data_IF_253003960945
#
_entry.id   IF_253003960945
#
_cell.length_a   1.000
_cell.length_b   1.000
_cell.length_c   1.000
_cell.angle_alpha   90.00
_cell.angle_beta   90.00
_cell.angle_gamma   90.00
#
_symmetry.space_group_name_H-M   'P 1'
#
loop_
_entity.id
_entity.type
_entity.pdbx_description
1 polymer ?
#
# COMPACT_ATOMS: atom_id res chain seq x y z
N UNK A 1 -78.72 42.86 -77.66
CA UNK A 1 -78.86 42.32 -76.79
C UNK A 1 -80.06 41.11 -76.47
N UNK A 2 -81.08 41.06 -76.99
CA UNK A 2 -81.79 39.64 -76.72
C UNK A 2 -80.98 38.33 -77.24
N UNK A 3 -79.72 38.16 -78.44
CA UNK A 3 -79.17 37.54 -78.87
C UNK A 3 -78.37 36.52 -77.61
N UNK A 4 -77.98 37.70 -76.86
CA UNK A 4 -77.05 37.27 -75.64
C UNK A 4 -77.39 36.60 -74.52
N UNK A 5 -78.67 36.95 -74.48
CA UNK A 5 -79.52 36.30 -72.92
C UNK A 5 -79.95 35.23 -73.58
N UNK A 6 -80.27 35.10 -75.39
CA UNK A 6 -81.33 33.27 -75.20
C UNK A 6 -79.69 32.34 -75.63
N UNK A 7 -78.83 33.10 -75.84
CA UNK A 7 -77.33 32.09 -75.96
C UNK A 7 -76.97 31.52 -74.20
N UNK A 8 -77.22 32.46 -73.27
CA UNK A 8 -77.66 32.21 -72.34
C UNK A 8 -78.07 31.09 -71.48
N UNK A 9 -79.56 31.26 -72.18
CA UNK A 9 -80.88 30.45 -71.90
C UNK A 9 -80.54 29.39 -72.36
N UNK A 10 -80.08 29.04 -72.92
CA UNK A 10 -79.63 27.73 -74.21
C UNK A 10 -78.42 27.24 -73.66
N UNK A 11 -77.08 27.55 -73.01
CA UNK A 11 -76.56 26.99 -72.14
C UNK A 11 -77.57 26.20 -70.85
N UNK A 12 -77.60 27.14 -69.89
CA UNK A 12 -78.19 27.03 -69.02
C UNK A 12 -79.26 25.84 -68.67
N UNK A 13 -80.50 25.49 -69.92
CA UNK A 13 -80.69 24.37 -70.15
C UNK A 13 -80.54 22.92 -70.28
N UNK A 14 -78.68 23.38 -71.00
CA UNK A 14 -78.42 21.59 -71.89
C UNK A 14 -77.41 21.55 -69.95
N UNK A 15 -77.54 22.23 -68.84
CA UNK A 15 -76.90 21.40 -67.70
C UNK A 15 -78.48 21.09 -66.61
N UNK A 16 -79.27 21.14 -66.91
CA UNK A 16 -80.27 20.29 -65.95
C UNK A 16 -80.38 19.02 -66.25
N UNK A 17 -79.98 18.16 -66.80
CA UNK A 17 -80.06 16.95 -66.92
C UNK A 17 -78.05 16.12 -66.27
N UNK A 18 -77.51 16.70 -65.83
CA UNK A 18 -76.37 16.40 -64.83
C UNK A 18 -77.08 15.97 -63.07
N UNK A 19 -77.82 15.57 -62.88
CA UNK A 19 -78.07 14.77 -61.99
C UNK A 19 -77.43 13.84 -61.04
N UNK A 20 -76.96 14.23 -60.13
CA UNK A 20 -75.91 13.48 -59.02
C UNK A 20 -77.04 11.96 -58.47
N UNK A 21 -76.72 10.42 -59.85
CA UNK A 21 -77.29 9.73 -59.69
C UNK A 21 -76.52 9.10 -58.55
N UNK A 22 -77.10 8.55 -57.49
CA UNK A 22 -76.43 7.53 -56.44
C UNK A 22 -76.54 6.24 -57.06
N UNK A 23 -75.49 5.55 -57.24
CA UNK A 23 -75.61 4.20 -58.30
C UNK A 23 -75.83 3.45 -57.15
N UNK A 24 -76.83 2.88 -57.07
CA UNK A 24 -77.12 1.76 -55.52
C UNK A 24 -76.34 0.72 -55.73
N UNK A 25 -75.85 0.38 -57.17
CA UNK A 25 -74.90 -0.90 -57.46
C UNK A 25 -73.34 -0.56 -56.42
N UNK A 26 -73.56 -0.11 -55.39
CA UNK A 26 -72.22 -0.06 -55.08
C UNK A 26 -72.13 -1.17 -54.05
N UNK A 27 -72.65 -2.36 -53.79
CA UNK A 27 -72.42 -3.69 -52.96
C UNK A 27 -71.80 -4.43 -53.61
N UNK A 28 -72.41 -4.39 -54.78
CA UNK A 28 -72.44 -6.24 -55.57
C UNK A 28 -70.28 -6.36 -56.11
N UNK A 29 -69.68 -5.25 -56.56
CA UNK A 29 -68.31 -5.69 -57.49
C UNK A 29 -67.52 -4.70 -56.63
N UNK A 30 -68.18 -3.48 -56.22
CA UNK A 30 -66.77 -2.09 -55.17
C UNK A 30 -66.42 -2.40 -53.99
N UNK A 31 -67.82 -2.59 -52.90
CA UNK A 31 -67.59 -2.94 -51.86
C UNK A 31 -66.62 -4.37 -51.67
N UNK A 32 -66.96 -5.62 -52.08
CA UNK A 32 -66.44 -6.67 -52.40
C UNK A 32 -65.27 -6.80 -52.48
N UNK A 33 -64.59 -5.80 -53.67
CA UNK A 33 -63.29 -5.61 -54.17
C UNK A 33 -62.56 -4.80 -53.00
N UNK A 34 -63.04 -3.64 -52.08
CA UNK A 34 -62.52 -2.75 -51.24
C UNK A 34 -62.13 -3.83 -49.53
N UNK A 35 -63.09 -4.53 -49.80
CA UNK A 35 -63.29 -6.02 -48.12
C UNK A 35 -62.15 -6.59 -48.33
N UNK A 36 -61.80 -7.38 -49.57
CA UNK A 36 -60.74 -8.53 -50.17
C UNK A 36 -59.72 -7.16 -50.20
N UNK A 37 -59.00 -6.40 -50.64
CA UNK A 37 -58.07 -5.59 -50.55
C UNK A 37 -57.63 -5.31 -49.37
N UNK A 38 -58.66 -4.72 -48.44
CA UNK A 38 -58.69 -4.75 -47.14
C UNK A 38 -58.16 -5.65 -45.86
N UNK A 39 -58.74 -6.86 -46.61
CA UNK A 39 -58.25 -8.15 -45.58
C UNK A 39 -56.86 -8.25 -45.60
N UNK A 40 -56.63 -8.58 -47.18
CA UNK A 40 -54.86 -9.01 -47.36
C UNK A 40 -54.77 -7.52 -46.93
N UNK A 41 -54.35 -6.12 -46.88
CA UNK A 41 -53.70 -5.30 -46.06
C UNK A 41 -53.44 -5.57 -44.65
N UNK A 42 -54.48 -5.98 -44.12
CA UNK A 42 -54.69 -5.93 -42.86
C UNK A 42 -53.71 -7.24 -42.33
N UNK A 43 -53.97 -8.21 -42.72
CA UNK A 43 -52.82 -9.41 -43.13
C UNK A 43 -51.62 -9.36 -42.74
N UNK A 44 -51.17 -8.44 -44.26
CA UNK A 44 -49.42 -8.03 -44.49
C UNK A 44 -49.50 -7.67 -43.26
N UNK A 45 -50.21 -6.51 -43.16
CA UNK A 45 -49.65 -5.52 -42.21
C UNK A 45 -49.41 -6.03 -41.14
N UNK A 46 -50.32 -6.62 -40.29
CA UNK A 46 -50.67 -7.44 -38.82
C UNK A 46 -48.97 -8.31 -38.53
N UNK A 47 -48.64 -8.97 -39.92
CA UNK A 47 -47.40 -10.02 -40.01
C UNK A 47 -46.27 -8.89 -39.79
N UNK A 48 -46.10 -7.81 -40.34
CA UNK A 48 -44.77 -7.01 -40.77
C UNK A 48 -44.71 -6.19 -39.40
N UNK A 49 -45.85 -5.53 -38.64
CA UNK A 49 -45.64 -4.29 -37.68
C UNK A 49 -45.85 -5.49 -36.57
N UNK A 50 -46.32 -6.71 -36.40
CA UNK A 50 -46.13 -7.77 -35.26
C UNK A 50 -44.83 -8.13 -35.33
N UNK A 51 -44.22 -8.40 -35.92
CA UNK A 51 -42.69 -8.57 -36.00
C UNK A 51 -41.82 -7.70 -35.51
N UNK A 52 -41.73 -6.21 -35.77
CA UNK A 52 -41.35 -5.52 -35.27
C UNK A 52 -41.40 -4.93 -33.93
N UNK A 53 -42.77 -4.98 -33.56
CA UNK A 53 -42.91 -5.08 -32.13
C UNK A 53 -42.58 -6.04 -31.40
N UNK A 54 -42.33 -7.63 -31.73
CA UNK A 54 -41.92 -8.16 -31.29
C UNK A 54 -40.46 -8.12 -30.89
N UNK A 55 -39.90 -8.00 -31.74
CA UNK A 55 -38.66 -7.62 -31.88
C UNK A 55 -37.92 -6.85 -30.51
N UNK A 56 -38.60 -5.52 -30.85
CA UNK A 56 -38.31 -4.02 -30.11
C UNK A 56 -38.66 -4.74 -28.69
N UNK A 57 -40.02 -5.64 -28.16
CA UNK A 57 -40.23 -6.38 -26.65
C UNK A 57 -39.25 -7.07 -26.35
N UNK A 58 -38.59 -7.40 -27.24
CA UNK A 58 -37.69 -8.27 -26.82
C UNK A 58 -36.26 -7.91 -26.70
N UNK A 59 -35.73 -7.28 -27.40
CA UNK A 59 -34.81 -5.92 -27.06
C UNK A 59 -35.06 -5.18 -25.57
N UNK A 60 -35.96 -4.64 -25.49
CA UNK A 60 -36.67 -3.68 -24.38
C UNK A 60 -36.47 -4.85 -22.88
N UNK A 61 -36.78 -5.89 -23.24
CA UNK A 61 -36.90 -7.29 -22.02
C UNK A 61 -35.60 -7.67 -21.93
N UNK A 62 -34.87 -7.73 -22.70
CA UNK A 62 -33.12 -8.07 -22.31
C UNK A 62 -32.25 -6.75 -22.33
N UNK A 63 -32.25 -5.71 -22.51
CA UNK A 63 -31.89 -4.53 -21.74
C UNK A 63 -32.67 -3.90 -20.26
N UNK A 64 -33.85 -4.48 -19.75
CA UNK A 64 -33.94 -4.52 -18.91
C UNK A 64 -33.37 -5.86 -17.87
N UNK A 65 -33.49 -7.23 -18.15
CA UNK A 65 -32.87 -8.13 -17.43
C UNK A 65 -31.22 -7.83 -17.28
N UNK A 66 -30.41 -7.24 -18.27
CA UNK A 66 -29.07 -7.08 -18.04
C UNK A 66 -28.56 -5.83 -17.77
N UNK A 67 -29.83 -4.74 -17.19
CA UNK A 67 -29.88 -4.14 -16.38
C UNK A 67 -29.64 -4.53 -14.61
N UNK A 68 -30.88 -5.00 -14.44
CA UNK A 68 -30.64 -5.94 -13.04
C UNK A 68 -29.74 -6.76 -12.77
N UNK A 69 -29.24 -7.93 -13.93
CA UNK A 69 -27.83 -8.76 -13.40
C UNK A 69 -26.89 -7.73 -13.42
N UNK A 70 -26.72 -6.22 -13.81
CA UNK A 70 -25.39 -5.76 -13.74
C UNK A 70 -25.36 -4.98 -12.46
N UNK A 71 -27.22 -4.77 -11.87
CA UNK A 71 -27.25 -3.83 -10.74
C UNK A 71 -27.02 -5.25 -9.28
N UNK A 72 -27.23 -6.36 -9.28
CA UNK A 72 -26.98 -7.23 -8.92
C UNK A 72 -25.51 -7.79 -8.66
N UNK A 73 -24.64 -7.89 -9.59
CA UNK A 73 -23.38 -8.09 -9.81
C UNK A 73 -22.67 -6.81 -8.65
N UNK A 74 -23.20 -5.50 -9.19
CA UNK A 74 -22.36 -4.63 -8.83
C UNK A 74 -23.05 -4.20 -6.76
N UNK A 75 -24.26 -4.66 -6.59
CA UNK A 75 -24.34 -4.96 -5.30
C UNK A 75 -23.67 -6.04 -4.34
N UNK A 76 -23.57 -7.00 -5.27
CA UNK A 76 -21.88 -8.03 -4.50
C UNK A 76 -21.10 -7.94 -4.53
N UNK A 77 -20.85 -6.99 -5.65
CA UNK A 77 -19.21 -6.49 -5.13
C UNK A 77 -19.02 -5.53 -4.42
N UNK A 78 -20.03 -4.55 -4.02
CA UNK A 78 -19.63 -3.25 -3.39
C UNK A 78 -19.97 -4.14 -1.98
N UNK A 79 -20.87 -4.93 -1.78
CA UNK A 79 -20.64 -5.89 -0.35
C UNK A 79 -19.53 -6.53 -0.20
N UNK A 80 -18.78 -7.18 -1.17
CA UNK A 80 -17.91 -8.06 -0.82
C UNK A 80 -16.35 -6.68 -0.42
N UNK A 81 -16.33 -5.66 -1.11
CA UNK A 81 -15.73 -5.24 -0.63
C UNK A 81 -16.13 -4.04 0.87
N UNK A 82 -16.84 -3.70 1.12
CA UNK A 82 -17.25 -3.64 2.78
C UNK A 82 -16.78 -4.81 3.13
N UNK A 83 -16.73 -5.69 3.11
CA UNK A 83 -16.13 -6.77 4.34
C UNK A 83 -14.68 -6.64 4.33
N UNK A 84 -14.53 -6.73 2.81
CA UNK A 84 -12.23 -6.37 2.80
C UNK A 84 -12.35 -4.82 3.16
N UNK A 85 -12.89 -4.37 3.27
CA UNK A 85 -12.55 -2.77 3.83
C UNK A 85 -12.45 -2.91 5.91
N UNK A 86 -13.68 -4.03 5.85
CA UNK A 86 -13.48 -3.77 7.80
C UNK A 86 -12.49 -4.73 8.02
N UNK A 87 -12.33 -6.13 7.39
CA UNK A 87 -11.31 -6.74 7.42
C UNK A 87 -10.06 -6.60 7.60
N UNK A 88 -9.83 -5.17 6.40
CA UNK A 88 -8.74 -4.42 6.59
C UNK A 88 -8.17 -3.46 7.74
N UNK A 89 -9.11 -2.89 8.16
CA UNK A 89 -9.29 -1.51 9.26
C UNK A 89 -8.47 -2.73 10.51
N UNK A 90 -9.83 -4.13 10.62
CA UNK A 90 -9.01 -5.02 11.96
C UNK A 90 -7.36 -5.42 11.74
N UNK A 91 -7.21 -5.65 10.90
CA UNK A 91 -5.64 -6.14 10.46
C UNK A 91 -4.54 -4.76 11.02
N UNK A 92 -5.42 -3.44 10.04
CA UNK A 92 -4.46 -2.25 10.98
C UNK A 92 -4.55 -1.86 11.66
N UNK A 93 -5.85 -2.18 12.95
CA UNK A 93 -5.50 -1.98 14.44
C UNK A 93 -4.52 -3.23 15.11
N UNK A 94 -4.53 -4.28 14.61
CA UNK A 94 -3.70 -5.31 15.39
C UNK A 94 -2.85 -4.90 15.23
N UNK A 95 -2.04 -4.36 13.62
CA UNK A 95 -0.35 -3.73 13.41
C UNK A 95 -0.27 -2.62 14.34
N UNK A 96 -0.77 -1.71 14.27
CA UNK A 96 -0.47 -0.91 15.56
C UNK A 96 -0.22 -0.82 16.76
N UNK A 97 -1.43 -1.97 16.89
CA UNK A 97 -0.96 -2.57 18.85
C UNK A 97 0.67 -3.54 18.57
N UNK A 98 0.30 -4.59 17.43
CA UNK A 98 1.83 -4.76 17.77
C UNK A 98 3.25 -4.29 16.89
N UNK A 99 2.77 -3.37 16.63
CA UNK A 99 4.08 -1.88 16.24
C UNK A 99 4.32 -1.66 17.70
N UNK A 100 3.24 -1.17 18.88
CA UNK A 100 3.70 -0.62 19.86
C UNK A 100 4.28 -1.22 20.55
N UNK A 101 3.88 -2.63 21.02
CA UNK A 101 4.49 -3.64 21.65
C UNK A 101 5.33 -3.74 21.84
N UNK A 102 6.03 -3.90 20.05
CA UNK A 102 7.11 -4.46 19.78
C UNK A 102 8.21 -3.19 20.13
N UNK A 103 7.79 -1.80 19.94
CA UNK A 103 8.48 -0.85 20.36
C UNK A 103 8.76 -0.74 21.75
N UNK A 104 7.60 -0.80 22.62
CA UNK A 104 8.20 -0.99 24.39
C UNK A 104 8.68 -1.90 24.09
N UNK A 105 8.91 -3.52 23.98
CA UNK A 105 9.91 -4.68 23.94
C UNK A 105 11.26 -4.20 23.49
N UNK A 106 11.46 -3.28 22.12
CA UNK A 106 12.96 -3.36 21.65
C UNK A 106 13.30 -2.13 22.50
N UNK A 107 12.50 -0.93 23.17
CA UNK A 107 12.78 -0.20 23.87
C UNK A 107 13.79 -0.50 25.55
N UNK A 108 12.76 -1.50 26.02
CA UNK A 108 13.29 -1.87 27.17
C UNK A 108 14.63 -3.12 26.98
N UNK A 109 14.98 -3.89 26.44
CA UNK A 109 15.87 -4.41 25.84
C UNK A 109 17.12 -3.45 25.20
N UNK A 110 17.01 -2.50 24.63
CA UNK A 110 17.84 -1.69 24.54
C UNK A 110 18.26 -0.61 25.49
N UNK A 111 17.55 -0.35 26.79
CA UNK A 111 17.82 -0.08 27.90
C UNK A 111 18.61 -0.99 29.23
N UNK A 112 18.14 -2.53 29.33
CA UNK A 112 18.50 -3.67 29.44
C UNK A 112 20.50 -3.65 29.17
N UNK A 113 20.23 -3.81 27.89
CA UNK A 113 21.88 -3.69 27.05
C UNK A 113 22.84 -3.16 27.45
N UNK A 114 21.92 -1.62 27.13
CA UNK A 114 23.15 -0.59 27.67
C UNK A 114 22.87 -0.09 29.21
N UNK A 115 22.39 -0.62 30.01
CA UNK A 115 23.54 -1.36 31.23
C UNK A 115 23.85 -2.24 31.59
N UNK A 116 24.23 -3.41 30.85
CA UNK A 116 24.85 -4.13 31.08
C UNK A 116 26.22 -3.89 30.51
N UNK A 117 26.37 -2.80 29.42
CA UNK A 117 27.19 -2.32 29.03
C UNK A 117 28.00 -1.23 29.37
N UNK A 118 27.26 -0.48 30.58
CA UNK A 118 28.18 0.57 31.16
C UNK A 118 28.73 -0.19 32.00
N UNK A 119 28.11 -1.24 33.00
CA UNK A 119 28.32 -2.09 34.05
C UNK A 119 29.74 -3.12 33.75
N UNK A 120 29.98 -3.38 32.33
CA UNK A 120 31.16 -3.92 31.81
C UNK A 120 32.20 -2.76 31.22
N UNK A 121 31.81 -1.89 30.74
CA UNK A 121 32.63 -0.72 30.26
C UNK A 121 33.39 -0.33 31.94
N UNK A 122 32.72 -0.10 32.62
CA UNK A 122 33.04 0.59 34.27
C UNK A 122 34.02 -0.32 34.80
N UNK A 123 33.62 -1.73 34.46
CA UNK A 123 34.64 -2.75 35.36
C UNK A 123 35.82 -3.35 34.25
N UNK A 124 35.66 -2.91 33.33
CA UNK A 124 37.04 -3.26 32.54
C UNK A 124 37.95 -1.58 32.35
N UNK A 125 37.39 -0.09 32.42
CA UNK A 125 38.16 0.83 33.40
C UNK A 125 38.92 0.51 33.99
N UNK A 126 37.85 0.36 34.99
CA UNK A 126 38.65 -0.05 36.29
C UNK A 126 39.79 -1.05 36.47
N UNK A 127 39.61 -1.69 35.65
CA UNK A 127 40.98 -3.04 35.44
C UNK A 127 41.91 -2.41 35.17
N UNK A 128 41.71 -1.49 33.88
CA UNK A 128 42.88 -1.02 33.18
C UNK A 128 43.64 0.30 33.84
N UNK A 129 43.12 1.02 34.69
CA UNK A 129 43.25 1.60 35.30
C UNK A 129 44.28 1.46 36.16
N UNK A 130 43.71 0.52 37.04
CA UNK A 130 44.26 -0.48 37.82
C UNK A 130 46.05 -1.21 37.87
N UNK A 131 45.13 -1.98 35.98
CA UNK A 131 46.63 -2.34 35.49
C UNK A 131 47.85 -0.98 35.44
N UNK A 132 47.25 0.12 34.49
CA UNK A 132 48.34 1.36 34.59
C UNK A 132 48.83 1.39 35.98
N UNK A 133 47.90 1.79 36.88
CA UNK A 133 49.00 2.10 38.33
C UNK A 133 49.71 1.36 38.39
N UNK A 134 49.80 -0.37 38.93
CA UNK A 134 50.77 -0.97 38.80
C UNK A 134 51.80 -0.84 38.07
N UNK A 135 51.88 -0.44 36.59
CA UNK A 135 53.05 -0.49 35.99
C UNK A 135 53.69 0.54 35.96
N UNK A 136 52.69 1.79 36.44
CA UNK A 136 53.87 3.25 36.99
C UNK A 136 54.18 3.14 37.73
N UNK A 137 53.79 2.15 38.93
CA UNK A 137 54.61 2.29 40.50
C UNK A 137 56.15 1.25 40.28
N UNK A 138 55.66 0.02 39.08
CA UNK A 138 56.51 -0.50 39.10
C UNK A 138 57.97 0.50 38.54
N UNK A 139 57.46 1.04 37.42
CA UNK A 139 58.43 2.09 37.14
C UNK A 139 59.04 2.72 37.53
N UNK A 140 58.43 3.28 38.69
CA UNK A 140 58.91 4.57 39.54
C UNK A 140 59.94 3.39 40.34
N UNK A 141 59.45 2.17 40.80
CA UNK A 141 60.40 1.75 41.60
C UNK A 141 61.98 1.25 41.46
N UNK A 142 61.76 0.87 39.98
CA UNK A 142 62.71 0.72 39.49
C UNK A 142 63.83 1.96 39.28
N UNK A 143 63.45 3.23 38.60
CA UNK A 143 64.12 4.27 38.92
C UNK A 143 64.40 4.92 39.95
N UNK A 144 63.63 4.95 41.23
CA UNK A 144 64.39 4.90 42.67
C UNK A 144 65.08 3.97 42.93
N UNK A 145 65.05 2.86 42.86
CA UNK A 145 66.36 1.90 43.00
C UNK A 145 67.44 1.77 42.53
N UNK A 146 67.41 2.47 40.88
CA UNK A 146 68.71 2.60 40.49
C UNK A 146 69.08 4.48 40.71
N UNK A 147 68.65 5.21 40.88
CA UNK A 147 69.13 6.51 41.78
C UNK A 147 69.55 6.24 42.62
N UNK A 148 68.80 5.62 43.52
CA UNK A 148 69.44 5.38 45.18
C UNK A 148 71.13 4.32 44.51
N UNK A 149 70.85 3.08 44.43
CA UNK A 149 72.36 2.22 43.98
C UNK A 149 73.70 3.47 43.39
N UNK A 150 73.20 4.44 42.39
CA UNK A 150 73.92 5.26 41.75
C UNK A 150 74.62 6.24 43.16
N UNK A 151 73.81 7.04 44.05
CA UNK A 151 74.28 7.27 45.01
C UNK A 151 75.10 7.16 45.59
N UNK A 152 74.30 5.62 46.21
CA UNK A 152 75.05 5.06 47.17
C UNK A 152 76.66 4.39 46.56
N UNK A 153 76.41 4.25 45.59
CA UNK A 153 77.90 3.78 44.72
C UNK A 153 78.90 4.86 44.84
N UNK A 154 78.79 6.44 44.71
CA UNK A 154 79.22 7.28 44.91
C UNK A 154 80.02 7.80 46.14
N UNK A 155 78.84 7.83 46.98
CA UNK A 155 79.32 7.77 48.55
C UNK A 155 79.85 6.85 49.17
N UNK A 156 79.89 5.74 48.65
CA UNK A 156 80.48 4.74 49.24
C UNK A 156 82.24 4.55 48.79
N UNK A 157 82.12 5.49 47.30
CA UNK A 157 83.42 5.49 46.63
C UNK A 157 84.02 6.83 47.73
N UNK A 158 83.19 7.79 47.55
CA UNK A 158 84.27 8.26 48.57
C UNK A 158 84.74 8.00 49.88
N UNK A 159 83.69 7.26 50.81
CA UNK A 159 83.99 6.63 52.16
C UNK A 159 84.87 5.46 52.39
N UNK A 160 85.03 4.91 51.27
CA UNK A 160 85.85 3.66 51.07
C UNK A 160 87.28 4.32 51.73
N UNK A 161 88.31 3.39 52.61
CA UNK A 161 89.35 4.08 53.50
C UNK A 161 90.40 2.33 53.01
N UNK A 162 91.57 2.31 52.67
CA UNK A 162 92.26 1.23 52.85
C UNK A 162 92.28 0.07 53.46
N UNK A 163 91.68 0.46 55.30
CA UNK A 163 91.92 -0.35 56.20
C UNK A 163 90.28 -1.05 55.86
N UNK A 164 89.52 -0.34 55.44
CA UNK A 164 88.12 -0.81 55.49
C UNK A 164 88.06 -1.89 54.10
N UNK A 165 88.60 -1.24 52.97
CA UNK A 165 88.95 -2.48 51.88
C UNK A 165 89.83 -3.72 52.41
N UNK A 166 90.59 -3.85 52.86
CA UNK A 166 91.69 -5.29 53.61
C UNK A 166 90.54 -5.75 54.64
N UNK A 167 89.58 -4.99 55.22
CA UNK A 167 88.37 -5.97 56.33
C UNK A 167 87.74 -6.81 55.55
N UNK A 168 87.15 -6.34 54.45
CA UNK A 168 85.54 -6.75 53.43
C UNK A 168 86.76 -7.76 52.63
N UNK A 169 87.89 -7.65 52.29
CA UNK A 169 88.58 -8.51 51.47
C UNK A 169 88.52 -9.76 52.47
N UNK A 170 89.17 -9.60 53.48
CA UNK A 170 88.97 -10.67 54.96
C UNK A 170 87.99 -10.98 54.80
N UNK A 171 86.63 -10.62 55.36
CA UNK A 171 85.75 -10.97 55.46
C UNK A 171 84.93 -12.30 54.29
N UNK A 172 85.39 -11.77 52.91
CA UNK A 172 84.96 -12.26 52.03
C UNK A 172 85.37 -13.69 51.62
N UNK A 173 86.77 -13.34 52.24
CA UNK A 173 87.80 -15.10 52.35
C UNK A 173 87.28 -15.57 53.35
N UNK A 174 87.12 -15.03 54.42
CA UNK A 174 86.58 -15.71 55.10
C UNK A 174 85.01 -16.60 55.06
N UNK A 175 84.32 -16.34 54.35
CA UNK A 175 82.86 -16.37 53.37
C UNK A 175 83.22 -17.90 52.27
N UNK A 176 84.47 -17.12 51.93
CA UNK A 176 84.70 -18.57 51.30
C UNK A 176 85.47 -19.45 51.49
N UNK A 177 86.01 -19.40 52.34
CA UNK A 177 86.73 -20.44 53.23
C UNK A 177 86.10 -21.35 54.42
N UNK A 178 84.80 -20.78 54.42
CA UNK A 178 83.68 -21.15 55.41
C UNK A 178 82.77 -22.11 55.30
N UNK A 179 82.52 -22.71 53.87
CA UNK A 179 81.78 -23.16 53.01
C UNK A 179 82.33 -24.58 52.60
N UNK A 180 83.06 -25.35 53.24
CA UNK A 180 83.21 -26.45 53.60
C UNK A 180 83.26 -27.10 54.71
#
# INVERSE_FOLDING_TARGET
MENTIQIFKMIAEQYEHTGISLNTNFLEANVINIVILLSGLIYVLKQFLGSILMIRQEKVLFAIQEAEERLQQANVRLTESEKQLDQAQLVIAQIINEAELTAQKVRESILQQGKSDIERLTASGKASITSAENQVRQQIQQQITALVISKVTVELQNQVTPNMQAKIIDQNIMQLGGEI
#
